data_IF_240693591489
#
_entry.id   IF_240693591489
#
_cell.length_a   1.000
_cell.length_b   1.000
_cell.length_c   1.000
_cell.angle_alpha   90.00
_cell.angle_beta   90.00
_cell.angle_gamma   90.00
#
_symmetry.space_group_name_H-M   'P 1'
#
loop_
_entity.id
_entity.type
_entity.pdbx_description
1 polymer ?
#
# COMPACT_ATOMS: atom_id res chain seq x y z
N UNK A 1 35.24 -4.68 -6.38
CA UNK A 1 34.51 -5.43 -6.54
C UNK A 1 34.58 -5.90 -8.35
N UNK A 2 34.91 -7.37 -8.80
CA UNK A 2 35.12 -6.98 -10.55
C UNK A 2 33.26 -7.83 -10.86
N UNK A 3 33.05 -7.20 -12.20
CA UNK A 3 32.47 -6.81 -12.75
C UNK A 3 31.60 -8.26 -13.30
N UNK A 4 32.27 -9.45 -13.70
CA UNK A 4 31.97 -10.50 -13.45
C UNK A 4 31.78 -11.19 -12.02
N UNK A 5 31.61 -10.56 -10.71
CA UNK A 5 31.19 -11.22 -9.81
C UNK A 5 29.58 -10.31 -9.13
N UNK A 6 29.03 -9.46 -10.38
CA UNK A 6 27.80 -8.82 -10.31
C UNK A 6 26.50 -9.01 -10.91
N UNK A 7 27.18 -10.53 -11.74
CA UNK A 7 26.49 -10.99 -12.54
C UNK A 7 25.93 -10.29 -14.06
N UNK A 8 27.02 -8.83 -14.15
CA UNK A 8 27.15 -8.13 -14.97
C UNK A 8 27.57 -9.18 -16.56
N UNK A 9 27.48 -10.27 -16.76
CA UNK A 9 28.67 -11.17 -17.46
C UNK A 9 27.98 -10.52 -19.14
N UNK A 10 28.31 -11.06 -20.36
CA UNK A 10 27.84 -11.04 -21.70
C UNK A 10 27.13 -12.19 -21.83
N UNK A 11 26.00 -12.03 -21.47
CA UNK A 11 24.44 -12.89 -21.81
C UNK A 11 23.63 -12.54 -22.99
N UNK A 12 23.97 -13.64 -23.63
CA UNK A 12 23.01 -13.55 -24.88
C UNK A 12 21.95 -13.74 -24.56
N UNK A 13 21.27 -12.87 -24.51
CA UNK A 13 19.17 -12.57 -24.19
C UNK A 13 18.46 -13.60 -25.37
N UNK A 14 17.88 -14.23 -24.98
CA UNK A 14 17.08 -15.45 -26.05
C UNK A 14 15.65 -15.01 -25.86
N UNK A 15 14.53 -14.80 -26.65
CA UNK A 15 13.18 -14.60 -25.85
C UNK A 15 12.86 -14.12 -25.01
N UNK A 16 13.04 -12.59 -25.19
CA UNK A 16 12.59 -11.72 -24.27
C UNK A 16 10.97 -11.85 -24.09
N UNK A 17 10.71 -11.78 -22.86
CA UNK A 17 9.13 -11.35 -22.55
C UNK A 17 8.92 -10.05 -23.52
N UNK A 18 8.25 -9.91 -23.96
CA UNK A 18 7.24 -8.73 -24.62
C UNK A 18 6.65 -7.93 -23.88
N UNK A 19 5.73 -8.53 -23.26
CA UNK A 19 5.27 -7.67 -21.79
C UNK A 19 6.05 -7.17 -20.97
N UNK A 20 6.62 -7.90 -20.61
CA UNK A 20 7.53 -7.59 -19.26
C UNK A 20 9.07 -7.67 -19.20
N UNK A 21 9.50 -7.00 -20.31
CA UNK A 21 10.90 -6.93 -20.76
C UNK A 21 12.03 -6.63 -20.52
N UNK A 22 12.00 -5.25 -18.69
CA UNK A 22 12.97 -5.12 -18.74
C UNK A 22 13.05 -6.55 -17.53
N UNK A 23 11.89 -6.53 -16.36
CA UNK A 23 12.35 -8.43 -15.50
C UNK A 23 12.43 -9.31 -16.25
N UNK A 24 12.04 -9.90 -17.69
CA UNK A 24 12.90 -10.57 -18.37
C UNK A 24 14.45 -10.44 -18.75
N UNK A 25 14.65 -9.09 -18.85
CA UNK A 25 16.71 -9.10 -19.09
C UNK A 25 16.83 -9.56 -18.12
N UNK A 26 16.36 -8.88 -16.42
CA UNK A 26 16.62 -9.10 -15.09
C UNK A 26 17.22 -10.57 -14.77
N UNK A 27 16.15 -11.28 -14.77
CA UNK A 27 16.23 -12.95 -15.22
C UNK A 27 17.18 -13.35 -16.14
N UNK A 28 16.86 -13.13 -17.06
CA UNK A 28 18.44 -13.71 -18.15
C UNK A 28 19.16 -13.37 -17.89
N UNK A 29 20.30 -12.27 -17.48
CA UNK A 29 21.26 -11.87 -16.51
C UNK A 29 21.68 -12.14 -15.41
N UNK A 30 20.82 -12.90 -14.84
CA UNK A 30 21.12 -13.28 -13.29
C UNK A 30 20.68 -12.53 -12.51
N UNK A 31 20.46 -11.12 -12.63
CA UNK A 31 19.90 -9.99 -11.88
C UNK A 31 18.91 -10.05 -10.89
N UNK A 32 17.73 -10.84 -11.43
CA UNK A 32 16.89 -11.47 -10.26
C UNK A 32 16.77 -13.28 -10.81
N UNK A 33 16.95 -13.85 -9.39
CA UNK A 33 16.63 -14.84 -9.08
C UNK A 33 15.32 -15.85 -8.66
N UNK A 34 14.66 -16.51 -9.60
CA UNK A 34 13.32 -17.18 -9.32
C UNK A 34 13.25 -18.52 -8.05
N UNK A 35 13.22 -17.83 -7.01
CA UNK A 35 13.05 -19.07 -5.82
C UNK A 35 12.13 -19.99 -6.07
N UNK A 36 10.83 -19.52 -6.58
CA UNK A 36 9.40 -20.22 -6.87
C UNK A 36 8.50 -19.15 -7.24
N UNK A 37 7.02 -19.34 -7.56
CA UNK A 37 6.30 -18.68 -8.32
C UNK A 37 6.31 -17.29 -7.05
N UNK A 38 6.09 -16.19 -7.61
CA UNK A 38 6.13 -14.84 -6.74
C UNK A 38 7.50 -14.72 -5.70
N UNK A 39 8.34 -15.54 -5.68
CA UNK A 39 9.63 -15.42 -4.97
C UNK A 39 10.92 -15.09 -5.43
N UNK A 40 11.61 -13.73 -5.41
CA UNK A 40 12.48 -13.40 -6.06
C UNK A 40 13.12 -13.10 -5.15
N UNK A 41 15.12 -13.43 -5.82
CA UNK A 41 15.97 -12.60 -5.18
C UNK A 41 16.78 -11.55 -5.47
N UNK A 42 17.25 -10.34 -5.09
CA UNK A 42 17.59 -9.21 -5.71
C UNK A 42 19.34 -9.33 -6.02
N UNK A 43 19.73 -9.50 -7.34
CA UNK A 43 21.31 -9.27 -7.08
C UNK A 43 21.65 -7.54 -7.42
N UNK A 44 22.39 -7.10 -7.08
CA UNK A 44 23.23 -5.82 -7.41
C UNK A 44 22.37 -4.96 -7.94
N UNK A 45 22.12 -4.87 -9.21
CA UNK A 45 21.39 -3.93 -10.27
C UNK A 45 20.43 -3.66 -9.23
N UNK A 46 19.14 -4.38 -9.05
CA UNK A 46 17.90 -3.88 -8.73
C UNK A 46 17.47 -3.70 -7.30
N UNK A 47 18.61 -4.53 -6.53
CA UNK A 47 18.87 -3.76 -5.14
C UNK A 47 19.09 -2.54 -5.21
N UNK A 48 20.28 -2.13 -6.00
CA UNK A 48 20.23 -0.74 -6.06
C UNK A 48 19.30 0.31 -6.25
N UNK A 49 18.46 -0.34 -6.90
CA UNK A 49 17.39 0.37 -7.81
C UNK A 49 16.75 0.78 -6.63
N UNK A 50 15.97 -0.44 -6.16
CA UNK A 50 15.15 -0.73 -4.71
C UNK A 50 15.45 0.25 -3.81
N UNK A 51 16.79 0.22 -3.51
CA UNK A 51 17.18 1.36 -2.24
C UNK A 51 17.41 2.81 -2.70
N UNK A 52 17.22 3.15 -3.73
CA UNK A 52 17.03 4.34 -4.34
C UNK A 52 15.61 4.90 -4.40
N UNK A 53 14.92 4.11 -4.65
CA UNK A 53 13.48 4.03 -5.03
C UNK A 53 13.21 4.28 -3.06
N UNK A 54 13.69 3.42 -2.17
CA UNK A 54 13.30 3.35 -0.54
C UNK A 54 13.67 5.00 -0.27
N UNK A 55 15.01 5.26 -0.64
CA UNK A 55 15.58 6.98 -0.18
C UNK A 55 14.84 7.93 -0.97
N UNK A 56 14.15 7.81 -2.08
CA UNK A 56 13.27 8.70 -2.77
C UNK A 56 11.96 9.19 -1.26
N UNK A 57 11.51 8.17 -1.06
CA UNK A 57 10.10 7.38 -0.22
C UNK A 57 10.71 8.07 1.00
N UNK A 58 12.03 7.83 1.72
CA UNK A 58 11.73 7.92 3.32
C UNK A 58 12.14 9.82 2.99
N UNK A 59 13.37 10.10 2.17
CA UNK A 59 13.27 11.73 2.40
C UNK A 59 11.96 12.79 1.93
N UNK A 60 11.17 12.00 0.97
CA UNK A 60 10.02 12.35 0.85
C UNK A 60 9.02 12.74 2.19
N UNK A 61 8.66 11.71 3.08
CA UNK A 61 7.72 11.30 3.82
C UNK A 61 8.59 12.37 4.87
N UNK A 62 10.10 12.44 5.16
CA UNK A 62 10.79 13.31 6.15
C UNK A 62 10.58 14.43 6.42
N UNK A 63 10.17 14.81 4.47
CA UNK A 63 9.85 16.37 4.57
C UNK A 63 8.55 16.47 4.97
N UNK A 64 7.80 15.84 4.38
CA UNK A 64 6.15 15.48 4.92
C UNK A 64 5.80 15.88 6.30
N UNK A 65 6.93 15.50 7.88
CA UNK A 65 6.68 15.08 8.99
C UNK A 65 6.23 13.91 9.39
N UNK A 66 6.46 12.99 8.61
CA UNK A 66 6.13 11.60 8.83
C UNK A 66 7.55 10.85 9.22
N UNK A 67 7.21 10.04 10.45
CA UNK A 67 7.96 9.31 11.33
C UNK A 67 8.42 7.79 11.24
N UNK A 68 9.75 7.55 10.71
CA UNK A 68 9.91 6.36 10.13
C UNK A 68 10.10 5.45 11.90
N UNK A 69 9.42 4.42 11.51
CA UNK A 69 9.50 3.07 12.37
C UNK A 69 9.48 1.42 11.51
N UNK A 70 9.87 0.55 12.76
CA UNK A 70 9.87 -0.33 11.98
C UNK A 70 9.11 -1.82 13.25
N UNK A 71 8.31 -2.24 12.18
CA UNK A 71 7.16 -3.44 12.97
C UNK A 71 7.47 -4.34 12.53
N UNK A 72 7.62 -5.46 13.70
CA UNK A 72 7.88 -6.82 13.33
C UNK A 72 6.53 -7.59 12.15
N UNK A 73 7.35 -8.11 11.32
CA UNK A 73 6.74 -8.73 10.10
C UNK A 73 6.03 -10.32 10.77
N UNK A 74 6.65 -10.94 11.79
CA UNK A 74 5.95 -12.19 11.92
C UNK A 74 5.30 -11.56 12.99
N UNK A 75 4.03 -11.61 12.97
CA UNK A 75 3.08 -10.94 14.23
C UNK A 75 2.17 -11.94 14.81
N UNK A 76 1.82 -12.28 16.60
CA UNK A 76 1.06 -13.05 16.92
C UNK A 76 -0.53 -12.77 16.20
N UNK A 77 -0.88 -13.61 16.34
CA UNK A 77 -2.69 -14.17 15.58
C UNK A 77 -3.64 -13.60 16.43
N UNK A 78 -3.32 -13.70 17.81
CA UNK A 78 -4.70 -12.26 18.72
C UNK A 78 -4.33 -11.02 18.65
N UNK A 79 -3.12 -10.41 17.80
CA UNK A 79 -3.71 -8.48 17.28
C UNK A 79 -4.72 -8.39 16.03
N UNK A 80 -4.70 -9.46 15.06
CA UNK A 80 -5.61 -9.40 13.88
C UNK A 80 -6.87 -10.02 14.04
N UNK A 81 -6.99 -11.24 15.50
CA UNK A 81 -8.10 -11.76 16.30
C UNK A 81 -9.08 -10.10 16.76
N UNK A 82 -8.32 -9.23 17.32
CA UNK A 82 -8.33 -8.35 18.19
C UNK A 82 -9.17 -6.93 17.17
N UNK A 83 -8.51 -7.39 15.76
CA UNK A 83 -9.52 -6.17 14.72
C UNK A 83 -10.48 -7.01 13.90
N UNK A 84 -10.65 -8.34 14.49
CA UNK A 84 -11.98 -8.89 13.81
C UNK A 84 -11.39 -9.59 12.00
N UNK A 85 -10.07 -9.21 11.72
CA UNK A 85 -9.67 -9.32 10.07
C UNK A 85 -9.14 -10.68 10.41
N UNK A 86 -8.77 -11.51 11.35
CA UNK A 86 -7.88 -12.96 11.15
C UNK A 86 -8.46 -13.83 10.42
N UNK A 87 -9.66 -14.11 10.51
CA UNK A 87 -10.38 -15.15 10.01
C UNK A 87 -11.08 -14.69 8.72
N UNK A 88 -11.57 -13.78 8.22
CA UNK A 88 -11.54 -12.93 6.97
C UNK A 88 -10.40 -13.75 5.86
N UNK A 89 -8.80 -12.93 6.84
CA UNK A 89 -8.02 -13.10 5.74
C UNK A 89 -7.39 -14.59 5.48
N UNK A 90 -7.61 -15.55 6.43
CA UNK A 90 -7.39 -17.19 6.52
C UNK A 90 -8.14 -17.52 5.62
N UNK A 91 -9.50 -17.48 5.83
CA UNK A 91 -10.79 -17.94 4.80
C UNK A 91 -10.50 -17.63 3.33
N UNK A 92 -10.31 -16.24 3.03
CA UNK A 92 -9.84 -15.95 1.65
C UNK A 92 -7.83 -16.63 1.34
N UNK A 93 -7.69 -16.90 2.50
CA UNK A 93 -6.47 -17.69 1.87
C UNK A 93 -4.98 -16.90 1.39
N UNK A 94 -5.65 -15.33 1.74
CA UNK A 94 -4.97 -14.36 1.90
C UNK A 94 -3.40 -14.34 2.66
N UNK A 95 -3.44 -14.62 3.96
CA UNK A 95 -2.49 -14.26 4.85
C UNK A 95 -1.69 -16.12 5.25
N UNK A 96 -0.43 -15.91 5.16
CA UNK A 96 0.81 -16.92 5.77
C UNK A 96 0.50 -17.19 7.45
N UNK A 97 0.19 -18.68 7.35
CA UNK A 97 0.52 -18.31 9.21
C UNK A 97 1.42 -19.50 9.39
N UNK A 98 2.15 -19.48 10.34
CA UNK A 98 2.98 -20.52 10.72
C UNK A 98 2.66 -20.33 12.24
N UNK A 99 2.52 -21.83 12.97
CA UNK A 99 2.55 -22.56 14.39
C UNK A 99 3.78 -22.69 14.77
N UNK A 100 3.86 -22.94 16.32
CA UNK A 100 5.12 -22.88 17.42
C UNK A 100 4.43 -23.80 18.27
N UNK A 101 5.08 -23.81 19.20
CA UNK A 101 4.36 -24.70 20.55
C UNK A 101 4.30 -23.52 21.21
N UNK A 102 4.58 -22.44 20.80
CA UNK A 102 4.13 -20.83 21.49
C UNK A 102 2.64 -20.42 21.57
N UNK A 103 2.05 -20.92 20.07
CA UNK A 103 1.07 -20.44 19.21
C UNK A 103 1.12 -20.13 18.01
N UNK A 104 0.03 -19.78 17.27
CA UNK A 104 -0.23 -18.71 16.03
C UNK A 104 0.49 -17.51 15.89
N UNK A 105 1.28 -17.94 14.98
CA UNK A 105 1.89 -16.44 13.98
C UNK A 105 1.20 -16.35 12.83
N UNK A 106 1.42 -14.55 12.15
CA UNK A 106 0.98 -14.63 10.79
C UNK A 106 2.23 -13.59 10.31
N UNK A 107 2.40 -13.98 8.82
CA UNK A 107 3.46 -13.09 8.82
C UNK A 107 2.39 -11.88 7.64
N UNK A 108 2.95 -10.95 8.30
CA UNK A 108 2.27 -9.66 8.30
C UNK A 108 1.90 -9.49 6.46
N UNK A 109 0.37 -9.47 6.11
CA UNK A 109 0.05 -8.73 4.63
C UNK A 109 -0.22 -7.46 4.47
N UNK A 110 -0.08 -6.85 5.54
CA UNK A 110 -0.53 -5.35 5.92
C UNK A 110 0.18 -5.10 6.86
N UNK A 111 -0.09 -3.81 7.66
CA UNK A 111 0.54 -3.31 9.08
C UNK A 111 -0.12 -2.60 9.71
N UNK A 112 -1.88 -2.25 9.70
CA UNK A 112 -2.72 -1.66 10.52
C UNK A 112 -3.34 -2.67 12.27
N UNK A 113 -2.90 -3.24 12.33
CA UNK A 113 -2.72 -3.64 13.41
C UNK A 113 -1.73 -3.67 14.27
N UNK A 114 -0.40 -3.92 13.61
CA UNK A 114 1.31 -3.81 14.52
C UNK A 114 0.71 -2.54 15.02
N UNK A 115 0.55 -1.46 13.79
CA UNK A 115 0.40 0.03 14.04
C UNK A 115 -0.34 0.75 14.94
N UNK A 116 -1.29 0.18 15.08
CA UNK A 116 -2.40 0.63 16.28
C UNK A 116 -1.67 0.32 17.80
N UNK A 117 -1.57 -1.52 18.01
CA UNK A 117 -0.37 -1.58 18.72
C UNK A 117 0.58 -1.00 19.49
N UNK A 118 1.39 -0.49 18.44
CA UNK A 118 2.49 0.49 18.40
C UNK A 118 2.28 2.26 18.86
N UNK A 119 0.84 2.91 18.52
CA UNK A 119 0.23 4.01 18.31
C UNK A 119 -0.24 4.09 20.11
N UNK A 120 -0.77 2.46 20.82
CA UNK A 120 -1.06 2.45 21.41
C UNK A 120 -0.66 3.24 22.64
N UNK A 121 0.69 2.51 22.42
CA UNK A 121 2.31 3.11 23.59
C UNK A 121 3.05 4.10 23.70
N UNK A 122 2.31 4.71 22.33
CA UNK A 122 3.13 5.93 22.13
C UNK A 122 2.11 7.31 22.15
N UNK A 123 0.84 7.46 21.63
CA UNK A 123 -0.05 8.18 21.46
C UNK A 123 -1.15 8.60 22.89
N UNK A 124 -0.31 8.71 23.75
CA UNK A 124 -1.46 8.36 25.30
C UNK A 124 -2.46 9.50 25.21
N UNK A 125 -2.08 11.04 24.84
CA UNK A 125 -2.42 12.01 24.81
C UNK A 125 -2.40 12.82 24.10
N UNK A 126 -3.89 13.69 23.83
CA UNK A 126 -3.96 14.37 22.86
C UNK A 126 -2.50 15.65 22.20
N UNK A 127 -1.67 15.91 23.20
CA UNK A 127 -0.06 16.30 22.88
C UNK A 127 0.81 15.55 22.06
N UNK A 128 0.34 14.42 21.74
CA UNK A 128 0.90 13.48 21.08
C UNK A 128 0.54 13.66 19.96
N UNK A 129 -0.70 14.15 19.06
CA UNK A 129 -1.52 14.11 17.86
C UNK A 129 -1.04 15.36 17.27
N UNK A 130 -1.28 15.39 16.28
CA UNK A 130 -1.25 14.40 14.97
C UNK A 130 0.11 14.11 14.76
N UNK A 131 -0.30 12.23 14.60
CA UNK A 131 1.08 11.80 14.21
C UNK A 131 1.36 10.92 13.09
N UNK A 132 1.91 10.86 12.48
CA UNK A 132 1.95 10.14 10.68
C UNK A 132 3.18 9.10 11.34
N UNK A 133 3.05 7.61 10.87
CA UNK A 133 4.16 6.96 11.59
C UNK A 133 4.07 5.85 9.96
N UNK A 134 5.37 5.57 9.41
CA UNK A 134 5.57 4.67 8.69
C UNK A 134 6.67 3.93 8.54
N UNK A 135 6.85 2.66 7.45
CA UNK A 135 7.25 1.37 7.74
C UNK A 135 7.86 1.61 5.98
N UNK A 136 9.05 0.73 5.67
CA UNK A 136 9.16 0.20 4.52
C UNK A 136 9.81 -1.37 4.84
N UNK A 137 9.03 -1.82 4.71
CA UNK A 137 8.99 -3.65 5.33
C UNK A 137 8.12 -4.42 4.18
N UNK A 138 9.23 -5.73 4.54
CA UNK A 138 8.79 -6.98 3.40
C UNK A 138 6.80 -7.32 4.04
N UNK A 139 6.10 -7.54 3.07
CA UNK A 139 5.00 -7.75 3.31
C UNK A 139 4.91 -9.11 2.81
N UNK A 140 4.25 -9.89 3.10
CA UNK A 140 3.63 -11.33 2.28
C UNK A 140 1.91 -11.39 2.34
N UNK A 141 2.02 -12.15 1.27
CA UNK A 141 0.24 -12.19 0.93
C UNK A 141 0.65 -13.83 0.31
N UNK A 142 -0.47 -14.48 0.31
CA UNK A 142 -0.40 -16.05 -0.28
C UNK A 142 -0.93 -15.77 -1.49
N UNK A 143 -0.17 -15.10 -2.50
CA UNK A 143 -1.06 -14.79 -3.88
C UNK A 143 -1.21 -16.18 -4.54
N UNK A 144 -2.09 -16.13 -5.31
CA UNK A 144 -2.46 -17.73 -5.87
C UNK A 144 -2.26 -17.38 -7.16
N UNK A 145 -2.55 -16.51 -7.86
CA UNK A 145 -1.72 -15.89 -9.23
C UNK A 145 -0.95 -14.81 -9.36
N UNK A 146 0.71 -15.35 -8.96
CA UNK A 146 1.76 -14.43 -9.08
C UNK A 146 1.72 -13.74 -10.78
N UNK A 147 2.04 -12.76 -11.29
CA UNK A 147 2.10 -12.40 -12.66
C UNK A 147 3.11 -10.98 -12.68
N UNK A 148 3.53 -10.92 -13.97
CA UNK A 148 4.52 -9.63 -14.13
C UNK A 148 5.68 -10.14 -13.55
N UNK A 149 6.69 -11.00 -12.67
CA UNK A 149 7.34 -11.03 -12.23
C UNK A 149 7.00 -10.37 -11.15
N UNK A 150 7.73 -9.47 -10.63
CA UNK A 150 7.91 -8.45 -9.45
C UNK A 150 6.65 -7.96 -9.22
N UNK A 151 5.94 -7.59 -10.12
CA UNK A 151 4.60 -6.71 -9.95
C UNK A 151 4.02 -7.27 -9.45
N UNK A 152 3.59 -8.30 -9.16
CA UNK A 152 2.68 -9.31 -7.93
C UNK A 152 2.85 -10.14 -7.87
N UNK A 153 3.98 -10.43 -6.32
CA UNK A 153 4.71 -11.44 -5.59
C UNK A 153 3.77 -12.00 -4.44
N UNK A 154 4.71 -12.87 -3.89
CA UNK A 154 3.88 -13.09 -2.42
C UNK A 154 4.96 -12.52 -1.91
N UNK A 155 6.34 -12.28 -1.44
CA UNK A 155 7.10 -11.53 -0.76
C UNK A 155 7.68 -10.08 -1.42
N UNK A 156 7.01 -8.85 -0.91
CA UNK A 156 7.51 -7.69 -1.62
C UNK A 156 7.77 -6.57 -0.63
N UNK A 157 8.40 -5.88 -0.87
CA UNK A 157 8.73 -4.63 0.03
C UNK A 157 7.21 -3.83 -0.38
N UNK A 158 7.09 -2.93 0.84
CA UNK A 158 5.42 -2.26 0.88
C UNK A 158 6.06 -0.62 1.52
N UNK A 159 6.30 0.20 1.04
CA UNK A 159 6.19 1.44 2.11
C UNK A 159 4.25 1.58 3.03
N UNK A 160 4.29 1.18 3.65
CA UNK A 160 3.29 1.60 4.78
C UNK A 160 3.35 2.40 5.32
N UNK A 161 2.27 3.72 5.79
CA UNK A 161 2.18 4.70 6.36
C UNK A 161 0.62 4.68 7.47
N UNK A 162 0.61 5.51 8.73
CA UNK A 162 -0.27 5.43 9.32
C UNK A 162 -0.63 6.80 9.83
N UNK A 163 -1.86 7.59 9.47
CA UNK A 163 -2.13 8.62 10.22
C UNK A 163 -2.64 8.49 11.80
N UNK A 164 -2.76 9.03 12.45
CA UNK A 164 -3.49 9.20 13.77
C UNK A 164 -3.62 10.76 14.20
N UNK A 165 -4.81 11.03 14.34
CA UNK A 165 -5.44 12.30 14.61
C UNK A 165 -6.92 12.24 15.22
N UNK A 166 -7.14 13.21 16.03
CA UNK A 166 -7.63 13.57 17.30
C UNK A 166 -9.52 13.82 16.41
N UNK A 167 -9.38 13.99 15.14
CA UNK A 167 -10.98 13.93 14.77
C UNK A 167 -11.27 13.94 13.16
N UNK A 168 -12.19 13.41 12.71
CA UNK A 168 -12.13 13.45 11.17
C UNK A 168 -11.46 14.60 10.24
N UNK A 169 -11.34 16.10 10.88
CA UNK A 169 -10.96 17.17 10.49
C UNK A 169 -9.51 17.26 9.87
N UNK A 170 -8.52 16.36 11.16
CA UNK A 170 -7.31 16.31 11.55
C UNK A 170 -6.98 15.05 10.96
N UNK A 171 -7.86 13.57 10.49
CA UNK A 171 -7.28 12.65 9.97
C UNK A 171 -7.65 13.26 8.01
N UNK A 172 -8.19 14.26 7.59
CA UNK A 172 -8.57 14.75 6.39
C UNK A 172 -7.56 15.88 5.89
N UNK A 173 -6.50 16.46 6.97
CA UNK A 173 -5.73 17.69 7.22
C UNK A 173 -4.32 16.24 6.67
N UNK A 174 -4.40 15.08 7.75
CA UNK A 174 -3.56 14.51 7.44
C UNK A 174 -3.07 13.38 5.99
N UNK A 175 -4.67 13.11 5.69
CA UNK A 175 -4.88 12.67 4.43
C UNK A 175 -4.08 13.48 3.13
N UNK A 176 -4.34 14.46 3.03
CA UNK A 176 -3.80 15.07 2.15
C UNK A 176 -2.35 15.68 1.94
N UNK A 177 -1.93 15.61 3.55
CA UNK A 177 -0.18 15.74 3.30
C UNK A 177 0.43 14.51 2.92
N UNK A 178 -0.17 13.17 2.90
CA UNK A 178 0.07 11.59 2.32
C UNK A 178 0.26 11.89 0.81
N UNK A 179 -1.04 12.26 0.41
CA UNK A 179 -1.19 11.99 -0.80
C UNK A 179 -0.90 12.97 -1.39
N UNK A 180 0.24 14.36 -1.08
CA UNK A 180 0.97 15.33 -1.44
C UNK A 180 2.21 14.73 -1.87
N UNK A 181 2.67 14.10 -0.64
CA UNK A 181 3.77 13.62 -0.53
C UNK A 181 4.20 12.47 -1.79
N UNK A 182 3.17 11.50 -1.65
CA UNK A 182 2.79 9.94 -2.98
C UNK A 182 3.04 11.02 -4.13
N UNK A 183 2.45 11.68 -4.62
CA UNK A 183 2.16 12.57 -5.95
C UNK A 183 4.02 13.62 -6.05
N UNK A 184 4.44 13.57 -5.32
CA UNK A 184 5.89 14.02 -4.96
C UNK A 184 6.82 12.74 -5.29
N UNK A 185 7.07 11.72 -4.46
CA UNK A 185 7.38 10.47 -4.62
C UNK A 185 7.24 9.60 -5.79
N UNK A 186 6.49 9.39 -6.78
CA UNK A 186 5.83 9.38 -8.18
C UNK A 186 6.73 10.05 -8.82
N UNK A 187 6.87 11.50 -8.79
CA UNK A 187 6.81 12.38 -9.34
C UNK A 187 8.98 12.39 -9.57
N UNK A 188 9.10 12.19 -8.49
CA UNK A 188 11.20 12.11 -8.49
C UNK A 188 11.04 11.15 -8.80
N UNK A 189 10.35 9.59 -8.83
CA UNK A 189 10.63 9.03 -10.00
C UNK A 189 10.69 8.48 -11.04
N UNK A 190 10.12 9.41 -11.53
CA UNK A 190 9.68 9.88 -13.15
C UNK A 190 8.14 9.26 -13.34
N UNK A 191 7.53 8.53 -12.47
CA UNK A 191 5.92 7.98 -12.83
C UNK A 191 4.97 9.16 -12.95
N UNK A 192 4.18 8.68 -13.92
CA UNK A 192 3.01 10.49 -14.23
C UNK A 192 1.90 9.43 -14.08
N UNK A 193 1.75 9.74 -12.29
CA UNK A 193 0.16 9.06 -11.78
C UNK A 193 -0.67 9.39 -11.91
N UNK A 194 -1.80 9.08 -12.04
CA UNK A 194 -3.34 9.49 -11.66
C UNK A 194 -4.24 8.81 -11.10
N UNK A 195 -3.99 10.05 -9.78
CA UNK A 195 -4.90 9.43 -9.02
C UNK A 195 -6.37 9.10 -9.29
N UNK A 196 -7.13 8.13 -8.17
CA UNK A 196 -8.36 7.88 -9.07
C UNK A 196 -9.61 7.63 -7.72
N UNK A 197 -10.51 7.86 -7.95
CA UNK A 197 -11.79 7.28 -7.11
C UNK A 197 -11.88 5.59 -6.71
N UNK A 198 -11.21 5.09 -5.62
CA UNK A 198 -11.22 3.90 -5.30
C UNK A 198 -12.52 2.98 -4.32
N UNK A 199 -12.49 2.04 -4.30
CA UNK A 199 -13.63 1.43 -3.64
C UNK A 199 -12.77 0.73 -2.07
N UNK A 200 -13.71 0.97 -1.46
CA UNK A 200 -12.51 0.65 0.48
C UNK A 200 -12.62 -0.94 0.17
N UNK A 201 -12.98 -1.10 -0.16
CA UNK A 201 -13.01 -2.91 0.24
C UNK A 201 -12.84 -3.37 1.49
N UNK A 202 -12.23 -4.70 1.96
CA UNK A 202 -12.10 -5.06 3.26
C UNK A 202 -11.39 -4.20 3.98
N UNK A 203 -10.75 -2.89 4.13
CA UNK A 203 -9.96 -1.73 4.37
C UNK A 203 -11.47 -1.01 5.18
N UNK A 204 -12.00 -1.33 4.62
CA UNK A 204 -13.53 0.00 4.91
C UNK A 204 -12.61 1.55 5.46
N UNK A 205 -14.04 2.35 5.97
CA UNK A 205 -13.49 3.37 5.62
C UNK A 205 -14.40 4.29 5.00
N UNK A 206 -14.17 5.74 4.61
CA UNK A 206 -15.27 6.65 3.74
C UNK A 206 -14.60 6.71 2.24
N UNK A 207 -14.00 6.96 2.20
CA UNK A 207 -12.68 8.10 1.01
C UNK A 207 -11.74 6.51 0.93
N UNK A 208 -11.10 6.33 -0.57
CA UNK A 208 -10.12 5.85 -0.82
C UNK A 208 -9.90 6.26 -2.31
N UNK A 209 -8.20 6.47 -2.14
CA UNK A 209 -7.75 7.04 -3.89
C UNK A 209 -6.70 5.82 -3.91
N UNK A 210 -6.67 5.68 -5.28
CA UNK A 210 -5.05 5.00 -5.83
C UNK A 210 -5.08 5.28 -7.05
N UNK A 211 -3.15 5.29 -7.06
CA UNK A 211 -2.39 6.02 -7.84
C UNK A 211 -2.05 5.12 -9.22
N UNK A 212 -3.09 5.29 -10.19
CA UNK A 212 -2.82 4.62 -11.27
C UNK A 212 -2.12 4.94 -12.37
N UNK A 213 -0.97 4.18 -12.93
CA UNK A 213 0.11 4.69 -13.79
C UNK A 213 -0.93 4.21 -15.50
N UNK A 214 -0.87 4.93 -16.19
CA UNK A 214 -1.73 3.91 -17.58
C UNK A 214 -0.28 3.68 -18.20
N UNK A 215 -0.70 2.11 -18.22
CA UNK A 215 0.39 1.25 -19.12
C UNK A 215 -0.16 -0.13 -19.54
N UNK A 216 -0.13 -0.53 -20.70
CA UNK A 216 -0.43 -1.51 -21.55
C UNK A 216 -0.01 -3.14 -20.82
N UNK A 217 1.14 -3.00 -19.99
CA UNK A 217 1.67 -4.04 -18.85
C UNK A 217 0.49 -4.12 -17.45
N UNK A 218 -0.18 -2.86 -17.18
CA UNK A 218 -1.32 -3.10 -16.26
C UNK A 218 -2.02 -4.19 -16.24
N UNK A 219 -2.64 -4.75 -14.82
CA UNK A 219 -3.40 -5.55 -14.69
C UNK A 219 -5.19 -5.18 -14.96
N UNK A 220 -4.98 -3.62 -14.39
CA UNK A 220 -6.68 -3.08 -13.71
C UNK A 220 -6.78 -2.27 -14.69
N UNK A 221 -8.14 -2.32 -14.88
CA UNK A 221 -8.70 -1.16 -15.39
C UNK A 221 -9.78 -0.41 -15.18
N UNK A 222 -9.91 0.57 -15.29
CA UNK A 222 -10.43 2.33 -14.84
C UNK A 222 -11.00 2.95 -16.10
N UNK A 223 -12.30 3.63 -15.26
CA UNK A 223 -12.55 4.17 -16.27
C UNK A 223 -12.15 5.62 -16.32
N UNK A 224 -12.12 6.51 -17.66
CA UNK A 224 -11.18 7.91 -17.19
C UNK A 224 -11.55 8.23 -18.46
N UNK A 225 -11.49 10.00 -17.87
CA UNK A 225 -11.91 10.96 -18.86
C UNK A 225 -11.23 12.02 -18.74
N UNK A 226 -10.36 12.23 -20.14
CA UNK A 226 -9.41 13.06 -20.43
C UNK A 226 -9.50 14.48 -20.23
N UNK A 227 -10.84 14.90 -20.33
CA UNK A 227 -11.06 16.41 -20.60
C UNK A 227 -10.84 16.90 -18.76
N UNK A 228 -11.56 16.20 -18.28
CA UNK A 228 -11.79 16.04 -16.76
C UNK A 228 -9.99 15.81 -15.85
N UNK A 229 -9.74 14.75 -16.30
CA UNK A 229 -8.83 14.02 -16.00
C UNK A 229 -8.88 13.51 -14.40
N UNK A 230 -10.29 12.85 -14.72
CA UNK A 230 -10.62 12.14 -13.18
C UNK A 230 -10.69 10.52 -13.81
N UNK A 231 -10.54 9.86 -12.86
CA UNK A 231 -10.52 8.36 -13.17
C UNK A 231 -11.38 7.72 -11.48
N UNK A 232 -11.72 6.33 -12.55
CA UNK A 232 -12.60 5.78 -11.40
C UNK A 232 -12.25 4.54 -11.71
N UNK A 233 -12.42 3.65 -10.23
CA UNK A 233 -12.23 2.33 -10.58
C UNK A 233 -13.32 1.80 -11.11
N UNK A 234 -12.96 0.82 -12.12
CA UNK A 234 -14.39 0.17 -12.33
C UNK A 234 -15.42 -0.70 -11.52
N UNK A 235 -14.90 -0.96 -10.28
CA UNK A 235 -15.57 -1.88 -9.11
C UNK A 235 -16.40 -1.33 -8.59
N UNK A 236 -16.21 0.52 -8.44
CA UNK A 236 -17.29 1.47 -7.96
C UNK A 236 -18.63 1.56 -8.76
N UNK A 237 -18.41 0.50 -9.76
CA UNK A 237 -20.02 0.52 -10.30
C UNK A 237 -20.82 -0.96 -9.86
N UNK A 238 -20.31 -1.43 -9.27
CA UNK A 238 -21.04 -2.68 -8.47
C UNK A 238 -21.82 -2.54 -7.32
N UNK A 239 -21.37 -1.43 -6.91
CA UNK A 239 -21.96 -0.39 -5.88
C UNK A 239 -23.48 -0.82 -6.39
N UNK A 240 -24.65 -0.62 -5.61
CA UNK A 240 -26.01 -0.71 -5.84
C UNK A 240 -26.28 0.98 -5.69
N UNK A 241 -25.59 1.94 -5.30
CA UNK A 241 -25.90 3.04 -4.93
C UNK A 241 -24.35 4.04 -5.55
N UNK A 242 -23.96 3.30 -6.20
CA UNK A 242 -22.76 4.15 -7.15
C UNK A 242 -23.10 5.78 -7.55
N UNK A 243 -23.72 5.73 -8.31
CA UNK A 243 -24.35 7.32 -8.67
C UNK A 243 -24.29 7.89 -7.58
N UNK A 244 -25.22 7.44 -6.25
CA UNK A 244 -25.30 8.58 -5.06
C UNK A 244 -23.40 8.83 -4.52
N UNK A 245 -22.79 7.83 -4.78
CA UNK A 245 -21.72 7.84 -4.01
C UNK A 245 -20.81 9.05 -5.01
N UNK A 246 -20.65 8.16 -6.05
CA UNK A 246 -19.82 9.14 -6.57
C UNK A 246 -20.47 10.92 -6.62
N UNK A 247 -21.02 11.24 -6.76
CA UNK A 247 -21.97 12.58 -6.25
C UNK A 247 -21.43 13.21 -5.52
N UNK A 248 -21.94 12.58 -4.05
CA UNK A 248 -21.47 13.01 -3.11
C UNK A 248 -20.41 12.81 -2.32
N UNK A 249 -19.25 11.93 -2.83
CA UNK A 249 -17.99 12.73 -1.85
C UNK A 249 -16.80 12.78 -3.07
N UNK A 250 -17.50 12.72 -4.43
CA UNK A 250 -16.42 12.70 -5.46
C UNK A 250 -17.05 14.38 -6.73
N UNK A 251 -18.63 14.52 -6.42
CA UNK A 251 -19.15 15.80 -7.28
C UNK A 251 -19.21 15.30 -8.87
N UNK A 252 -19.11 13.92 -9.01
CA UNK A 252 -19.27 13.41 -10.34
C UNK A 252 -20.86 13.11 -10.57
N UNK A 253 -21.88 13.63 -11.60
CA UNK A 253 -22.87 13.65 -11.63
C UNK A 253 -23.01 12.27 -13.16
N UNK A 254 -21.98 12.28 -13.65
CA UNK A 254 -21.79 11.71 -14.97
C UNK A 254 -20.69 11.41 -15.75
N UNK A 255 -21.12 10.01 -15.91
CA UNK A 255 -19.64 9.08 -16.52
C UNK A 255 -19.58 9.03 -17.96
N UNK A 256 -20.44 9.25 -18.80
CA UNK A 256 -20.74 9.34 -20.25
C UNK A 256 -19.65 9.72 -21.00
N UNK A 257 -18.48 10.31 -20.49
CA UNK A 257 -17.41 10.51 -21.46
C UNK A 257 -16.13 9.84 -20.61
N UNK A 258 -16.52 8.83 -20.00
CA UNK A 258 -15.04 8.11 -19.40
C UNK A 258 -14.79 7.17 -20.18
N UNK A 259 -13.74 6.69 -20.56
CA UNK A 259 -13.37 5.56 -21.10
C UNK A 259 -12.57 4.46 -20.23
N UNK A 260 -12.61 3.22 -21.09
CA UNK A 260 -11.45 2.01 -20.66
C UNK A 260 -10.45 1.63 -20.68
N UNK A 261 -9.36 2.48 -19.88
CA UNK A 261 -8.12 2.31 -19.99
C UNK A 261 -7.26 1.25 -19.45
N UNK A 262 -6.27 1.20 -19.58
CA UNK A 262 -5.45 -0.07 -19.01
C UNK A 262 -4.55 0.36 -18.12
N UNK A 263 -4.57 0.13 -16.54
CA UNK A 263 -3.60 0.65 -15.90
C UNK A 263 -2.71 -0.32 -14.95
N UNK A 264 -1.71 0.25 -14.13
CA UNK A 264 -1.38 -0.78 -13.10
C UNK A 264 -1.50 0.57 -11.76
N UNK A 265 -1.50 -0.17 -10.58
CA UNK A 265 -2.14 -0.15 -9.41
C UNK A 265 -0.69 0.51 -9.06
N UNK A 266 0.27 1.74 -8.32
CA UNK A 266 1.32 1.64 -7.54
C UNK A 266 1.27 2.11 -6.45
N UNK A 267 0.24 2.81 -5.72
CA UNK A 267 -0.17 2.74 -4.64
C UNK A 267 -1.87 3.40 -4.08
N UNK A 268 -2.35 2.84 -2.79
CA UNK A 268 -3.13 3.43 -2.34
C UNK A 268 -3.34 3.78 -0.76
N UNK A 269 -4.55 4.80 -0.73
CA UNK A 269 -4.94 5.63 0.55
C UNK A 269 -6.08 5.59 0.73
N UNK A 270 -6.16 5.07 2.06
CA UNK A 270 -8.04 5.20 3.22
C UNK A 270 -7.55 6.18 4.12
N UNK A 271 -9.11 6.72 4.10
CA UNK A 271 -9.73 7.30 5.27
C UNK A 271 -10.40 6.22 5.94
N UNK A 272 -9.74 5.39 7.42
CA UNK A 272 -10.33 4.62 8.11
C UNK A 272 -11.41 5.12 9.10
N UNK A 273 -11.22 6.51 9.22
CA UNK A 273 -12.37 6.64 10.63
C UNK A 273 -11.31 6.13 11.49
N UNK A 274 -12.49 5.78 12.62
CA UNK A 274 -12.44 5.16 13.89
C UNK A 274 -12.29 3.63 14.15
N UNK A 275 -12.80 3.23 13.08
CA UNK A 275 -12.60 1.44 12.70
C UNK A 275 -11.67 0.76 13.67
N UNK A 276 -10.12 0.85 13.47
CA UNK A 276 -9.45 0.13 13.45
C UNK A 276 -9.28 0.29 15.04
N UNK A 277 -9.31 1.57 15.77
CA UNK A 277 -8.94 2.21 17.16
C UNK A 277 -10.21 1.85 17.73
N UNK A 278 -11.70 1.75 17.11
CA UNK A 278 -12.65 1.08 18.22
C UNK A 278 -12.34 -0.56 18.54
N UNK A 279 -11.90 -1.67 17.28
CA UNK A 279 -11.71 -3.07 17.49
C UNK A 279 -10.76 -3.24 18.23
N UNK A 280 -9.54 -2.32 18.24
CA UNK A 280 -8.56 -2.36 18.72
C UNK A 280 -8.36 -1.74 19.85
N UNK A 281 -9.36 -1.19 20.70
CA UNK A 281 -9.21 -0.35 21.45
C UNK A 281 -7.82 0.85 21.69
N UNK A 282 -7.55 1.65 20.80
CA UNK A 282 -6.65 2.36 20.27
C UNK A 282 -7.05 3.82 20.85
N UNK A 283 -6.97 4.64 22.05
CA UNK A 283 -7.77 5.64 22.32
C UNK A 283 -6.37 6.49 22.88
N UNK A 284 -6.41 7.89 23.11
CA UNK A 284 -5.88 8.68 23.66
C UNK A 284 -6.33 9.52 25.15
N UNK A 285 -5.97 10.20 25.53
CA UNK A 285 -6.33 11.09 26.89
C UNK A 285 -6.96 12.46 26.39
N UNK A 286 -7.79 13.03 26.14
CA UNK A 286 -8.58 14.44 25.45
C UNK A 286 -7.84 15.39 26.63
N UNK A 287 -7.65 16.78 25.80
CA UNK A 287 -7.86 18.03 26.82
C UNK A 287 -8.76 17.92 28.05
N UNK A 288 -9.64 17.58 27.93
CA UNK A 288 -10.78 17.59 29.06
C UNK A 288 -10.61 16.29 30.27
N UNK A 289 -9.67 15.58 29.67
CA UNK A 289 -9.16 14.30 30.34
C UNK A 289 -9.77 13.16 30.25
N UNK A 290 -11.12 12.81 29.08
CA UNK A 290 -11.85 12.04 28.56
C UNK A 290 -10.80 10.70 27.55
N UNK A 291 -11.02 9.66 27.48
CA UNK A 291 -10.82 8.43 26.41
C UNK A 291 -11.39 8.82 25.19
N UNK A 292 -10.75 8.96 24.06
CA UNK A 292 -11.38 9.63 23.04
C UNK A 292 -10.07 8.56 21.71
N UNK A 293 -11.28 8.00 21.03
CA UNK A 293 -10.34 7.28 19.97
C UNK A 293 -9.66 7.81 18.71
N UNK A 294 -8.46 7.47 17.90
CA UNK A 294 -8.03 7.61 17.27
C UNK A 294 -8.75 7.70 15.65
N UNK A 295 -8.88 9.07 15.21
CA UNK A 295 -8.98 9.02 13.85
C UNK A 295 -7.96 8.50 12.94
N UNK A 296 -8.02 7.59 11.99
CA UNK A 296 -7.11 7.15 11.33
C UNK A 296 -7.31 7.23 9.53
N UNK A 297 -6.01 7.77 8.83
CA UNK A 297 -5.79 6.97 7.64
C UNK A 297 -4.73 5.63 7.57
N UNK A 298 -4.65 5.24 6.10
CA UNK A 298 -3.43 3.80 6.14
C UNK A 298 -3.20 4.70 3.89
N UNK A 299 -1.51 4.29 4.33
CA UNK A 299 -1.26 4.75 3.17
C UNK A 299 0.08 3.80 2.56
N UNK A 300 -0.49 3.04 0.98
CA UNK A 300 0.49 1.98 1.03
C UNK A 300 0.88 2.40 -0.33
N UNK A 301 2.39 2.03 -0.29
CA UNK A 301 3.25 2.05 -2.30
C UNK A 301 3.90 0.74 -2.41
N UNK A 302 3.54 -0.34 -3.21
CA UNK A 302 4.23 -1.46 -3.42
C UNK A 302 5.74 -0.96 -4.18
N UNK A 303 7.06 -1.68 -3.60
CA UNK A 303 8.37 -0.93 -3.92
C UNK A 303 9.04 -1.56 -4.62
#
# INVERSE_FOLDING_TARGET
MKLSQTGMGNTKLNNIDEMYPGQSILLQTGQLVQYGAGLFGYNTIPLLVRRNIEKIIVDTLNEHGCIEVLLPTLQPDTIWKNSGRYDQYVNEGTMLITESNKGIFCLAPTGEEAMVEFAKEKLKSYKNLPATYYQIGEKYRNEIRTRGYLLRGKSFPMLDAYSFDLDAQGMQESYENVRKAFLKIFEKIGLKVIPIVADNGAMGGKKSEEFMLISEQGEDKILYDENTKIGLNTEILEKENYQEYLKEEYGIEDISNFKEIRTMELGHIFQLGTRYSEMMNGKYISQEGKEELYYMGCYGIGV
#
